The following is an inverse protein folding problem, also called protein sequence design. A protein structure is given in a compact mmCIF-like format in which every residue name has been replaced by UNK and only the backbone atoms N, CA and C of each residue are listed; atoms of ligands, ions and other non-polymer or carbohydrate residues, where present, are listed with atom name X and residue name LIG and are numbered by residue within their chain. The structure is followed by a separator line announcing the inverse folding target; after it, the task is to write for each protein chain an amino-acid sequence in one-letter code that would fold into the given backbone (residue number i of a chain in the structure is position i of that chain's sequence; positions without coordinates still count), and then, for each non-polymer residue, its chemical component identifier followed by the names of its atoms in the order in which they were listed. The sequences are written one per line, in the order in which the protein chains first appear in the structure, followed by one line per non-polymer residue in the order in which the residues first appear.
data_IF_324352314355
#
_entry.id   IF_324352314355
#
_cell.length_a   1.000
_cell.length_b   1.000
_cell.length_c   1.000
_cell.angle_alpha   90.00
_cell.angle_beta   90.00
_cell.angle_gamma   90.00
#
_symmetry.space_group_name_H-M   'P 1'
#
loop_
_entity.id
_entity.type
_entity.pdbx_description
1 polymer ?
#
# COMPACT_ATOMS: atom_id res chain seq x y z
N UNK A 1 32.59 -63.84 -22.96
CA UNK A 1 31.98 -62.74 -23.12
C UNK A 1 30.81 -62.69 -21.68
N UNK A 2 31.27 -61.12 -21.15
CA UNK A 2 30.83 -61.30 -19.63
C UNK A 2 29.42 -61.05 -20.23
N UNK A 3 28.24 -61.23 -19.27
CA UNK A 3 26.91 -60.88 -18.86
C UNK A 3 27.05 -59.34 -17.84
N UNK A 4 26.12 -58.33 -18.60
CA UNK A 4 25.60 -57.53 -17.83
C UNK A 4 24.47 -58.23 -16.87
N UNK A 5 24.32 -57.19 -16.08
CA UNK A 5 23.28 -57.25 -15.30
C UNK A 5 21.94 -56.12 -15.66
N UNK A 6 21.12 -56.60 -16.28
CA UNK A 6 19.86 -55.68 -16.19
C UNK A 6 19.38 -54.67 -14.72
N UNK A 7 20.14 -53.48 -14.90
CA UNK A 7 18.85 -52.73 -13.61
C UNK A 7 17.76 -52.28 -14.08
N UNK A 8 16.76 -53.00 -13.56
CA UNK A 8 15.60 -52.89 -13.17
C UNK A 8 15.89 -51.63 -12.58
N UNK A 9 14.98 -50.64 -13.51
CA UNK A 9 14.68 -49.44 -12.45
C UNK A 9 12.81 -49.37 -12.00
N UNK A 10 12.78 -49.50 -11.23
CA UNK A 10 11.59 -49.70 -10.57
C UNK A 10 10.86 -48.14 -10.42
N UNK A 11 10.35 -47.90 -11.46
CA UNK A 11 9.46 -46.54 -11.30
C UNK A 11 8.48 -46.49 -10.29
N UNK A 12 8.41 -46.08 -9.17
CA UNK A 12 7.42 -46.00 -8.16
C UNK A 12 6.83 -45.31 -8.50
N UNK A 13 5.21 -45.67 -9.60
CA UNK A 13 4.00 -44.88 -9.90
C UNK A 13 3.17 -44.21 -8.42
N UNK A 14 3.70 -43.26 -8.01
CA UNK A 14 2.80 -42.43 -7.03
C UNK A 14 1.69 -42.63 -7.31
N UNK A 15 0.25 -42.88 -6.62
CA UNK A 15 -1.18 -42.66 -6.61
C UNK A 15 -1.07 -41.26 -7.24
N UNK A 16 -1.53 -41.06 -8.42
CA UNK A 16 -2.09 -40.12 -8.66
C UNK A 16 -3.29 -39.67 -7.72
N UNK A 17 -3.81 -38.46 -7.13
CA UNK A 17 -4.54 -38.33 -6.23
C UNK A 17 -5.85 -37.89 -7.82
N UNK A 18 -6.55 -38.53 -8.00
CA UNK A 18 -7.24 -38.77 -9.31
C UNK A 18 -8.37 -37.42 -8.79
N UNK A 19 -8.71 -36.47 -9.54
CA UNK A 19 -9.57 -35.30 -9.90
C UNK A 19 -9.00 -33.53 -9.10
N UNK A 20 -8.39 -33.43 -8.64
CA UNK A 20 -8.41 -32.29 -7.93
C UNK A 20 -7.57 -31.04 -9.12
N UNK A 21 -8.31 -30.47 -9.36
CA UNK A 21 -7.20 -29.46 -10.37
C UNK A 21 -6.18 -28.70 -10.32
N UNK A 22 -5.38 -28.91 -10.90
CA UNK A 22 -4.01 -28.10 -10.49
C UNK A 22 -3.75 -26.24 -10.66
N UNK A 23 -3.26 -26.23 -9.32
CA UNK A 23 -3.30 -24.61 -9.04
C UNK A 23 -2.35 -23.97 -10.63
N UNK A 24 -1.13 -25.03 -10.53
CA UNK A 24 -0.25 -24.71 -11.96
C UNK A 24 0.68 -23.86 -10.98
N UNK A 25 0.93 -23.82 -9.71
CA UNK A 25 1.91 -23.62 -8.96
C UNK A 25 2.63 -24.59 -8.75
N UNK A 26 3.68 -25.18 -9.42
CA UNK A 26 4.32 -26.51 -8.37
C UNK A 26 4.98 -26.10 -6.70
N UNK A 27 5.76 -25.12 -6.55
CA UNK A 27 5.77 -24.96 -5.44
C UNK A 27 4.46 -25.20 -4.22
N UNK A 28 3.00 -25.08 -4.77
CA UNK A 28 1.89 -24.84 -4.15
C UNK A 28 1.49 -26.39 -4.31
N UNK A 29 1.26 -27.06 -5.00
CA UNK A 29 1.54 -28.38 -5.46
C UNK A 29 2.46 -29.28 -4.13
N UNK A 30 3.44 -29.26 -4.54
CA UNK A 30 4.59 -29.65 -3.20
C UNK A 30 4.37 -29.47 -1.91
N UNK A 31 3.44 -28.37 -1.51
CA UNK A 31 3.50 -27.73 -0.16
C UNK A 31 2.12 -28.67 0.16
N UNK A 32 1.43 -28.44 -0.42
CA UNK A 32 -0.32 -28.94 -0.31
C UNK A 32 0.00 -31.03 -0.28
N UNK A 33 1.06 -31.40 -1.12
CA UNK A 33 1.32 -32.51 -0.68
C UNK A 33 1.93 -33.04 -0.03
N UNK A 34 2.75 -32.28 0.71
CA UNK A 34 3.38 -32.45 1.96
C UNK A 34 2.59 -32.31 3.31
N UNK A 35 1.66 -31.52 3.23
CA UNK A 35 0.76 -31.32 3.98
C UNK A 35 -0.26 -32.69 4.15
N UNK A 36 -0.80 -33.09 3.14
CA UNK A 36 -1.79 -34.15 2.82
C UNK A 36 -0.86 -35.52 3.46
N UNK A 37 0.63 -35.31 2.97
CA UNK A 37 1.14 -36.95 3.69
C UNK A 37 1.56 -36.82 5.43
N UNK A 38 1.89 -35.37 5.61
CA UNK A 38 1.49 -35.18 7.37
C UNK A 38 0.26 -35.68 7.99
N UNK A 39 -0.85 -35.27 6.98
CA UNK A 39 -1.92 -35.79 7.58
C UNK A 39 -1.97 -37.52 7.44
N UNK A 40 -1.96 -38.38 6.77
CA UNK A 40 -1.74 -39.80 6.78
C UNK A 40 -0.76 -40.13 7.73
N UNK A 41 0.19 -39.61 7.82
CA UNK A 41 1.26 -40.40 8.43
C UNK A 41 1.54 -39.50 10.03
N UNK A 42 0.66 -38.75 10.47
CA UNK A 42 0.74 -38.03 11.80
C UNK A 42 0.17 -39.28 12.95
N UNK A 43 0.85 -39.39 14.13
CA UNK A 43 0.64 -40.10 15.13
C UNK A 43 -0.30 -39.11 16.26
N UNK A 44 -1.26 -39.36 16.17
CA UNK A 44 -2.20 -38.33 17.23
C UNK A 44 -3.85 -39.19 17.09
N UNK A 45 -4.45 -38.56 18.12
CA UNK A 45 -5.82 -38.53 17.42
C UNK A 45 -6.57 -38.67 15.85
N UNK A 46 -7.58 -39.19 15.03
CA UNK A 46 -8.06 -39.37 14.58
C UNK A 46 -8.68 -37.99 14.35
N UNK A 47 -9.46 -37.06 14.72
CA UNK A 47 -9.52 -35.40 14.61
C UNK A 47 -8.36 -34.51 14.36
N UNK A 48 -6.94 -35.05 14.74
CA UNK A 48 -5.96 -34.28 14.67
C UNK A 48 -5.74 -34.66 12.94
N UNK A 49 -5.71 -35.57 12.72
CA UNK A 49 -5.55 -36.00 11.18
C UNK A 49 -6.36 -35.61 10.31
N UNK A 50 -8.21 -35.33 10.74
CA UNK A 50 -9.24 -34.75 10.23
C UNK A 50 -8.87 -33.49 9.91
N UNK A 51 -8.44 -32.55 11.09
CA UNK A 51 -8.33 -31.58 10.88
C UNK A 51 -7.30 -30.81 9.73
N UNK A 52 -6.26 -31.46 10.06
CA UNK A 52 -4.89 -31.42 8.75
C UNK A 52 -5.58 -31.45 7.50
N UNK A 53 -6.15 -32.66 7.27
CA UNK A 53 -7.31 -33.21 5.82
C UNK A 53 -8.05 -31.79 5.43
N UNK A 54 -8.80 -31.34 6.19
CA UNK A 54 -9.41 -29.97 6.24
C UNK A 54 -8.95 -28.36 5.98
N UNK A 55 -7.51 -28.66 6.24
CA UNK A 55 -6.65 -27.24 6.28
C UNK A 55 -6.04 -27.31 4.83
N UNK A 56 -5.79 -28.75 3.95
CA UNK A 56 -5.09 -28.76 3.21
C UNK A 56 -6.28 -28.78 1.97
N UNK A 57 -7.43 -28.64 2.28
CA UNK A 57 -8.42 -28.55 1.11
C UNK A 57 -8.84 -27.41 1.23
N UNK A 58 -9.24 -26.40 2.43
CA UNK A 58 -9.39 -25.17 2.46
C UNK A 58 -8.03 -23.88 1.93
N UNK A 59 -6.78 -24.87 2.23
CA UNK A 59 -5.61 -23.99 1.57
C UNK A 59 -5.75 -24.31 -0.15
N UNK A 60 -5.69 -25.40 -0.35
CA UNK A 60 -6.07 -25.18 -2.29
C UNK A 60 -7.22 -25.03 -2.59
N UNK A 61 -8.25 -24.75 -2.16
CA UNK A 61 -9.44 -23.55 -2.33
C UNK A 61 -9.07 -22.10 -2.90
N UNK A 62 -8.37 -21.98 -1.47
CA UNK A 62 -7.81 -20.15 -1.44
C UNK A 62 -6.59 -19.76 -2.44
N UNK A 63 -5.66 -21.45 -2.98
CA UNK A 63 -4.95 -21.04 -3.77
C UNK A 63 -5.72 -21.18 -5.22
N UNK A 64 -6.41 -21.94 -5.62
CA UNK A 64 -7.01 -21.96 -6.91
C UNK A 64 -7.94 -20.44 -6.68
N UNK A 65 -8.62 -19.84 -5.93
CA UNK A 65 -9.10 -18.67 -5.77
C UNK A 65 -7.83 -16.84 -6.63
N UNK A 66 -6.91 -17.43 -5.85
CA UNK A 66 -5.77 -16.30 -5.96
C UNK A 66 -5.50 -16.82 -7.40
N UNK A 67 -5.34 -18.57 -7.95
CA UNK A 67 -4.72 -18.34 -9.49
C UNK A 67 -5.98 -18.00 -10.43
N UNK A 68 -7.19 -17.95 -10.10
CA UNK A 68 -7.56 -17.26 -10.81
C UNK A 68 -7.71 -15.44 -11.31
N UNK A 69 -6.97 -15.15 -10.66
CA UNK A 69 -6.44 -13.57 -11.12
C UNK A 69 -4.94 -13.32 -11.79
N UNK A 70 -4.96 -15.00 -12.23
CA UNK A 70 -3.84 -14.79 -14.01
C UNK A 70 -2.55 -14.87 -13.37
N UNK A 71 -1.88 -14.31 -14.22
CA UNK A 71 -0.17 -14.75 -13.99
C UNK A 71 0.42 -13.87 -12.90
N UNK A 72 -0.49 -12.74 -12.07
CA UNK A 72 -0.13 -11.95 -10.90
C UNK A 72 -0.51 -12.76 -9.69
N UNK A 73 -1.74 -13.41 -9.87
CA UNK A 73 -2.17 -14.70 -8.38
C UNK A 73 -0.95 -15.51 -8.40
N UNK A 74 -0.79 -16.46 -9.96
CA UNK A 74 0.24 -17.30 -9.78
C UNK A 74 1.71 -16.93 -9.32
N UNK A 75 2.51 -15.54 -9.47
CA UNK A 75 3.44 -15.28 -9.05
C UNK A 75 3.54 -15.48 -7.75
N UNK A 76 1.97 -14.61 -6.79
CA UNK A 76 1.86 -14.45 -5.62
C UNK A 76 2.15 -15.68 -4.79
N UNK A 77 1.14 -16.67 -5.29
CA UNK A 77 1.34 -17.92 -4.67
C UNK A 77 2.46 -18.57 -5.17
N UNK A 78 3.80 -18.52 -6.14
CA UNK A 78 4.96 -18.75 -5.91
C UNK A 78 5.98 -18.36 -5.12
N UNK A 79 5.56 -17.41 -4.66
CA UNK A 79 6.43 -16.45 -3.75
C UNK A 79 5.87 -17.09 -2.21
N UNK A 80 4.42 -17.47 -2.16
CA UNK A 80 4.02 -17.40 -0.45
C UNK A 80 4.44 -18.74 -0.35
N UNK A 81 4.04 -19.72 -1.15
CA UNK A 81 3.58 -21.07 -1.15
C UNK A 81 5.18 -21.84 -0.19
N UNK A 82 6.43 -21.98 -0.80
CA UNK A 82 7.66 -22.07 -0.05
C UNK A 82 7.36 -21.47 1.49
N UNK A 83 7.17 -19.93 1.57
CA UNK A 83 6.87 -19.61 3.10
C UNK A 83 6.11 -19.83 3.79
N UNK A 84 4.75 -20.61 3.51
CA UNK A 84 3.89 -21.47 4.10
C UNK A 84 4.15 -22.75 4.37
N UNK A 85 5.00 -23.42 3.12
CA UNK A 85 5.73 -24.54 3.94
C UNK A 85 6.60 -24.06 4.83
N UNK A 86 7.69 -24.03 4.99
CA UNK A 86 8.43 -23.88 6.21
C UNK A 86 7.73 -23.15 7.13
N UNK A 87 7.08 -22.01 7.13
CA UNK A 87 5.96 -22.08 8.36
C UNK A 87 5.48 -23.20 9.24
N UNK A 88 4.85 -24.02 8.24
CA UNK A 88 4.13 -24.83 8.51
C UNK A 88 4.81 -25.63 9.38
N UNK A 89 6.14 -26.70 8.38
CA UNK A 89 6.91 -27.66 8.52
C UNK A 89 7.18 -27.34 10.33
N UNK A 90 7.62 -26.10 10.36
CA UNK A 90 8.16 -25.90 11.57
C UNK A 90 7.16 -25.50 12.71
N UNK A 91 6.04 -25.49 12.57
CA UNK A 91 4.80 -25.30 13.44
C UNK A 91 4.55 -26.89 13.92
N UNK A 92 4.24 -27.77 12.68
CA UNK A 92 3.83 -28.74 13.08
C UNK A 92 4.77 -29.83 13.43
N UNK A 93 6.05 -29.77 12.78
CA UNK A 93 6.74 -30.58 13.62
C UNK A 93 8.07 -30.15 15.18
N UNK A 94 6.92 -29.06 15.42
CA UNK A 94 7.04 -28.91 17.12
C UNK A 94 6.38 -30.26 17.92
N UNK A 95 4.61 -30.03 17.23
CA UNK A 95 3.75 -30.73 18.12
C UNK A 95 3.34 -31.85 17.48
N UNK A 96 3.52 -32.18 16.46
CA UNK A 96 2.78 -33.07 15.40
C UNK A 96 3.49 -34.27 15.25
N UNK A 97 3.81 -35.40 15.43
CA UNK A 97 5.05 -36.45 14.57
C UNK A 97 4.15 -36.56 13.68
N UNK A 98 4.57 -36.23 12.42
CA UNK A 98 4.32 -36.43 10.89
C UNK A 98 5.42 -36.54 10.46
N UNK A 99 5.53 -37.25 8.67
CA UNK A 99 6.28 -36.92 7.90
C UNK A 99 6.32 -35.81 6.91
N UNK A 100 6.94 -34.40 7.13
CA UNK A 100 6.80 -33.82 6.17
C UNK A 100 8.02 -33.16 5.78
N UNK A 101 7.88 -33.82 4.29
CA UNK A 101 9.45 -33.06 4.07
C UNK A 101 10.03 -31.87 3.43
N UNK A 102 11.26 -31.66 3.28
CA UNK A 102 11.54 -30.33 3.13
C UNK A 102 11.15 -29.65 1.59
N UNK A 103 10.78 -27.69 1.49
CA UNK A 103 10.81 -27.34 0.54
C UNK A 103 11.81 -27.57 -0.53
N UNK A 104 10.57 -27.86 -1.57
CA UNK A 104 11.48 -27.58 -3.05
C UNK A 104 11.56 -26.73 -3.59
N UNK A 105 12.99 -26.18 -4.08
CA UNK A 105 13.45 -24.84 -4.37
C UNK A 105 12.92 -24.97 -5.42
N UNK A 106 11.62 -24.24 -6.00
CA UNK A 106 11.18 -24.19 -7.34
C UNK A 106 10.63 -22.53 -7.77
N UNK A 107 12.34 -22.11 -8.87
CA UNK A 107 12.13 -21.17 -8.87
C UNK A 107 11.02 -20.10 -9.33
N UNK A 108 10.48 -19.24 -8.94
CA UNK A 108 9.78 -18.33 -9.64
C UNK A 108 9.74 -18.00 -10.66
N UNK A 109 8.85 -17.94 -12.24
CA UNK A 109 8.97 -17.76 -13.05
C UNK A 109 9.01 -16.18 -13.14
N UNK A 110 10.31 -16.16 -13.98
CA UNK A 110 10.35 -14.40 -14.35
C UNK A 110 9.40 -13.44 -14.63
N UNK A 111 9.27 -12.72 -13.97
CA UNK A 111 8.31 -11.23 -14.36
C UNK A 111 8.26 -10.89 -15.69
N UNK A 112 7.80 -10.72 -16.35
CA UNK A 112 7.55 -9.68 -17.84
C UNK A 112 7.66 -8.34 -16.88
N UNK A 113 8.17 -7.47 -18.60
CA UNK A 113 8.53 -6.07 -18.11
C UNK A 113 6.83 -5.22 -17.73
N UNK A 114 5.90 -5.87 -17.88
CA UNK A 114 4.77 -5.48 -17.29
C UNK A 114 4.57 -5.33 -15.49
N UNK A 115 4.71 -6.83 -15.52
CA UNK A 115 4.54 -6.87 -14.75
C UNK A 115 5.83 -6.02 -13.39
N UNK A 116 7.01 -6.29 -13.78
CA UNK A 116 7.72 -5.77 -13.12
C UNK A 116 7.23 -3.98 -12.63
N UNK A 117 6.85 -3.74 -13.40
CA UNK A 117 6.59 -2.35 -13.34
C UNK A 117 5.88 -2.28 -12.33
N UNK A 118 4.36 -3.03 -12.53
CA UNK A 118 3.31 -2.99 -11.68
C UNK A 118 3.69 -3.38 -10.33
N UNK A 119 4.61 -4.17 -10.14
CA UNK A 119 5.35 -4.57 -8.82
C UNK A 119 6.08 -3.55 -8.04
N UNK A 120 6.87 -2.42 -8.76
CA UNK A 120 7.46 -1.55 -8.55
C UNK A 120 6.84 -0.60 -8.13
N UNK A 121 5.80 -0.31 -8.63
CA UNK A 121 4.10 0.83 -8.54
C UNK A 121 3.57 0.43 -7.39
N UNK A 122 3.36 -0.69 -6.73
CA UNK A 122 3.33 -1.08 -5.65
C UNK A 122 4.00 -1.22 -4.42
N UNK A 123 5.53 -1.57 -4.85
CA UNK A 123 5.83 -0.95 -3.74
C UNK A 123 6.30 0.65 -3.16
N UNK A 124 6.45 1.49 -4.40
CA UNK A 124 6.08 2.79 -4.24
C UNK A 124 4.67 3.42 -3.68
N UNK A 125 3.36 2.61 -4.00
CA UNK A 125 2.25 3.10 -2.96
C UNK A 125 2.40 2.46 -1.82
N UNK A 126 3.23 1.60 -1.39
CA UNK A 126 3.65 0.91 -0.19
C UNK A 126 4.23 2.08 0.80
N UNK A 127 5.29 2.75 0.14
CA UNK A 127 6.03 3.62 0.55
C UNK A 127 4.95 4.98 1.24
N UNK A 128 4.28 5.27 0.16
CA UNK A 128 3.52 6.00 0.55
C UNK A 128 2.74 5.81 1.31
N UNK A 129 1.55 5.20 1.61
CA UNK A 129 0.98 4.85 2.35
C UNK A 129 1.44 4.82 3.57
N UNK A 130 2.50 4.56 4.06
CA UNK A 130 3.29 4.97 5.19
C UNK A 130 3.18 6.12 5.71
N UNK A 131 4.58 6.61 4.25
CA UNK A 131 4.06 8.17 4.92
C UNK A 131 2.82 9.08 4.98
N UNK A 132 1.56 8.60 4.82
CA UNK A 132 -0.20 9.22 4.94
C UNK A 132 0.08 8.87 6.56
N UNK A 133 -0.28 7.24 6.77
CA UNK A 133 -0.59 6.74 8.01
C UNK A 133 0.63 7.44 9.07
N UNK A 134 2.10 7.55 8.88
CA UNK A 134 3.03 7.61 10.50
C UNK A 134 3.90 8.38 10.23
N UNK A 135 4.21 9.15 8.85
CA UNK A 135 5.00 10.38 8.98
C UNK A 135 4.94 11.93 9.05
N UNK A 136 3.88 12.22 8.88
CA UNK A 136 2.98 13.42 8.81
C UNK A 136 3.97 14.70 8.93
N UNK A 137 4.96 14.73 7.86
CA UNK A 137 6.42 15.00 8.32
C UNK A 137 6.18 16.75 8.10
N UNK A 138 4.78 17.79 7.73
CA UNK A 138 4.29 18.70 8.22
C UNK A 138 4.21 18.83 9.81
N UNK A 139 3.34 18.14 10.26
CA UNK A 139 3.15 17.96 11.95
C UNK A 139 3.99 17.70 12.66
N UNK A 140 4.93 17.04 12.22
CA UNK A 140 6.03 16.47 13.11
C UNK A 140 7.50 17.90 13.08
N UNK A 141 7.37 18.85 11.69
CA UNK A 141 8.15 20.00 12.03
C UNK A 141 7.48 21.01 12.86
N UNK A 142 6.01 21.12 12.48
CA UNK A 142 5.11 22.12 13.48
C UNK A 142 5.57 21.50 15.61
N UNK A 143 5.15 20.24 15.24
CA UNK A 143 5.37 20.11 17.22
C UNK A 143 6.69 19.81 17.53
N UNK A 144 7.86 20.17 16.37
CA UNK A 144 9.37 19.94 16.63
C UNK A 144 9.47 21.16 17.03
N UNK A 145 9.09 22.06 16.04
CA UNK A 145 9.63 23.43 16.09
C UNK A 145 9.00 24.24 17.88
N UNK A 146 7.39 23.58 18.00
CA UNK A 146 7.09 23.98 19.56
C UNK A 146 7.74 23.76 20.71
N UNK A 147 7.60 22.62 20.37
CA UNK A 147 8.77 21.83 21.44
C UNK A 147 10.58 22.48 21.95
N UNK A 148 11.22 23.02 20.37
CA UNK A 148 12.48 23.50 20.96
C UNK A 148 11.96 25.14 21.53
N UNK A 149 10.57 25.48 20.73
CA UNK A 149 10.90 27.15 21.09
C UNK A 149 10.77 26.82 23.24
N UNK A 150 10.31 25.92 23.64
CA UNK A 150 9.98 25.85 24.86
C UNK A 150 11.25 25.56 25.74
N UNK A 151 12.16 25.46 24.96
CA UNK A 151 13.44 24.89 26.00
C UNK A 151 14.05 25.86 26.73
N UNK A 152 14.85 25.82 27.58
CA UNK A 152 15.34 26.89 28.63
C UNK A 152 16.24 28.08 28.12
N UNK A 153 16.55 28.88 28.69
CA UNK A 153 17.24 30.28 27.54
C UNK A 153 18.97 29.44 28.33
N UNK A 154 20.09 29.62 27.59
CA UNK A 154 21.35 28.78 27.25
C UNK A 154 21.49 29.53 29.17
N UNK A 155 22.39 28.69 29.80
CA UNK A 155 23.10 29.15 30.96
C UNK A 155 22.39 28.73 32.35
N UNK A 156 20.62 28.44 31.58
CA UNK A 156 19.46 28.10 33.07
C UNK A 156 19.77 26.64 33.37
N UNK A 157 19.95 26.84 35.52
CA UNK A 157 19.86 25.56 35.97
C UNK A 157 18.74 24.52 35.63
N UNK A 158 18.92 23.40 35.16
CA UNK A 158 17.60 22.58 35.01
C UNK A 158 17.48 21.61 36.22
N UNK A 159 16.53 21.83 36.43
CA UNK A 159 15.74 20.79 37.79
C UNK A 159 15.97 19.02 37.33
N UNK A 160 16.04 18.53 38.40
CA UNK A 160 15.78 17.17 37.91
C UNK A 160 14.43 16.59 37.32
N UNK A 161 13.51 17.37 37.20
CA UNK A 161 12.24 17.41 36.47
C UNK A 161 12.60 17.52 35.24
N UNK A 162 13.32 18.51 34.61
CA UNK A 162 13.87 18.95 33.38
C UNK A 162 13.15 17.18 32.07
N UNK A 163 12.35 18.05 31.43
CA UNK A 163 12.22 17.11 30.54
C UNK A 163 12.51 17.33 29.13
N UNK A 164 12.65 16.61 27.74
CA UNK A 164 12.76 16.53 26.31
C UNK A 164 11.70 16.66 25.48
N UNK A 165 10.86 18.06 25.70
CA UNK A 165 9.39 17.58 24.83
C UNK A 165 9.30 17.64 23.48
N UNK A 166 10.18 17.48 22.85
CA UNK A 166 10.16 17.39 21.44
C UNK A 166 11.19 16.27 21.07
N UNK A 167 10.67 15.52 20.10
CA UNK A 167 10.62 14.28 18.99
C UNK A 167 10.63 14.76 18.20
N UNK A 168 11.58 13.56 17.15
CA UNK A 168 11.29 13.75 15.55
C UNK A 168 11.28 12.25 15.49
N UNK A 169 10.69 12.20 14.06
CA UNK A 169 10.28 10.78 13.41
C UNK A 169 11.34 9.33 13.92
N UNK A 170 11.51 8.65 13.65
CA UNK A 170 12.75 7.13 13.30
C UNK A 170 12.41 6.65 12.25
N UNK A 171 12.95 6.83 11.03
CA UNK A 171 12.70 6.65 9.68
C UNK A 171 12.82 5.60 8.78
N UNK A 172 13.75 4.43 9.86
CA UNK A 172 14.13 3.43 9.18
C UNK A 172 12.92 2.72 8.39
N UNK A 173 11.33 2.39 8.89
CA UNK A 173 11.02 1.74 8.62
C UNK A 173 10.68 2.48 6.75
N UNK A 174 10.39 3.91 6.50
CA UNK A 174 10.12 4.42 5.30
C UNK A 174 11.84 4.37 4.64
N UNK A 175 12.93 4.28 4.97
CA UNK A 175 13.80 4.29 4.55
C UNK A 175 14.15 2.73 3.57
N UNK A 176 13.83 1.32 4.60
CA UNK A 176 13.54 0.42 3.97
C UNK A 176 12.73 0.25 3.02
N UNK A 177 11.37 0.75 2.88
CA UNK A 177 10.43 0.69 2.31
C UNK A 177 10.82 1.54 0.59
N UNK A 178 11.63 2.52 0.33
CA UNK A 178 11.90 3.47 -0.42
C UNK A 178 12.92 2.58 -1.31
N UNK A 179 14.27 2.08 -0.50
CA UNK A 179 14.91 1.41 -0.61
C UNK A 179 14.94 -0.05 -1.75
N UNK A 180 13.64 -0.80 -0.92
CA UNK A 180 13.10 -1.30 -1.63
C UNK A 180 12.74 -1.40 -3.08
N UNK A 181 11.52 -0.27 -3.07
CA UNK A 181 11.49 0.15 -4.35
C UNK A 181 12.44 0.69 -5.44
N UNK A 182 13.33 1.56 -5.01
CA UNK A 182 14.42 2.06 -5.70
C UNK A 182 15.05 0.67 -6.40
N UNK A 183 15.54 -0.26 -5.65
CA UNK A 183 16.40 -1.45 -6.21
C UNK A 183 15.80 -2.37 -6.78
N UNK A 184 14.32 -2.10 -7.56
CA UNK A 184 13.50 -2.58 -8.55
C UNK A 184 14.17 -2.76 -9.81
N UNK A 185 14.36 -3.66 -11.00
CA UNK A 185 14.50 -3.59 -12.13
C UNK A 185 14.27 -3.00 -12.96
N UNK A 186 12.92 -2.82 -13.19
CA UNK A 186 11.43 -1.62 -13.67
C UNK A 186 11.99 -0.24 -13.87
N UNK A 187 12.10 0.48 -14.51
CA UNK A 187 12.02 2.11 -14.57
C UNK A 187 10.49 2.42 -14.52
N UNK A 188 10.52 3.13 -13.29
CA UNK A 188 9.04 4.00 -13.73
C UNK A 188 9.14 5.57 -13.34
N UNK A 189 9.38 6.31 -14.75
CA UNK A 189 9.85 7.85 -14.67
C UNK A 189 8.93 8.19 -13.76
N UNK A 190 9.56 9.47 -13.17
CA UNK A 190 9.28 10.26 -12.66
C UNK A 190 8.76 10.11 -11.29
N UNK A 191 8.11 9.01 -10.91
CA UNK A 191 8.03 7.87 -9.34
C UNK A 191 9.35 7.89 -9.08
N UNK A 192 9.97 7.08 -9.59
CA UNK A 192 11.76 6.79 -9.33
C UNK A 192 12.66 8.26 -8.96
N UNK A 193 12.31 9.15 -9.34
CA UNK A 193 12.86 10.59 -9.62
C UNK A 193 12.70 10.68 -8.08
N UNK A 194 11.48 11.13 -7.92
CA UNK A 194 10.54 11.48 -7.00
C UNK A 194 10.94 11.29 -5.15
N UNK A 195 10.62 9.45 -5.54
CA UNK A 195 10.91 8.68 -4.29
C UNK A 195 12.51 8.48 -4.15
N UNK A 196 13.79 8.61 -5.27
CA UNK A 196 15.12 8.61 -4.79
C UNK A 196 15.15 10.40 -4.21
N UNK A 197 14.92 11.21 -4.71
CA UNK A 197 14.71 12.44 -3.55
C UNK A 197 14.32 12.52 -2.41
N UNK A 198 13.38 12.09 -2.17
CA UNK A 198 12.64 11.58 -0.56
C UNK A 198 13.60 10.79 0.11
N UNK A 199 14.10 9.77 -0.66
CA UNK A 199 14.84 8.53 -0.08
C UNK A 199 16.34 9.52 0.53
N UNK A 200 17.29 10.50 -0.25
CA UNK A 200 18.12 10.81 -0.42
C UNK A 200 17.98 11.94 1.11
N UNK A 201 16.52 12.50 0.67
CA UNK A 201 16.58 13.15 2.36
C UNK A 201 16.94 12.37 3.54
N UNK A 202 16.35 11.70 3.28
CA UNK A 202 15.88 11.15 4.96
C UNK A 202 16.92 9.90 4.86
N UNK A 203 17.82 9.71 4.30
CA UNK A 203 19.19 9.22 4.47
C UNK A 203 19.85 9.89 5.44
N UNK A 204 20.41 11.39 5.25
CA UNK A 204 20.58 12.26 5.32
C UNK A 204 19.87 12.78 7.07
N UNK A 205 18.65 13.17 6.83
CA UNK A 205 17.53 13.09 8.36
C UNK A 205 17.87 12.32 9.45
N UNK A 206 18.01 10.65 8.98
CA UNK A 206 17.49 9.78 9.56
C UNK A 206 18.73 9.53 10.74
N UNK A 207 20.21 9.42 10.74
CA UNK A 207 20.90 9.47 11.76
C UNK A 207 21.02 10.53 12.63
N UNK A 208 20.57 11.67 12.32
CA UNK A 208 20.47 12.73 12.59
C UNK A 208 19.00 12.84 14.24
N UNK A 209 17.83 12.42 13.41
CA UNK A 209 17.37 12.15 14.23
C UNK A 209 17.19 10.63 15.41
N UNK A 210 17.98 9.90 15.13
CA UNK A 210 18.20 8.86 15.91
C UNK A 210 19.20 9.17 16.87
N UNK A 211 20.11 9.91 16.90
CA UNK A 211 21.40 10.76 17.64
C UNK A 211 20.48 11.29 18.84
N UNK A 212 19.20 12.47 18.46
CA UNK A 212 18.35 13.15 19.02
C UNK A 212 17.25 12.62 19.84
N UNK A 213 17.04 11.36 19.47
CA UNK A 213 16.37 10.56 20.07
C UNK A 213 16.92 9.56 21.28
N UNK A 214 18.28 9.08 21.03
CA UNK A 214 19.16 8.56 21.88
C UNK A 214 19.93 9.86 23.25
N UNK A 215 19.71 11.29 22.85
CA UNK A 215 20.00 12.28 23.13
C UNK A 215 19.04 12.24 24.62
N UNK A 216 18.05 12.00 23.73
CA UNK A 216 16.87 12.47 24.91
C UNK A 216 16.60 11.16 25.69
N UNK A 217 16.75 9.86 25.34
CA UNK A 217 16.68 8.85 26.01
C UNK A 217 17.66 8.27 27.23
N UNK A 218 18.90 8.62 26.67
CA UNK A 218 20.20 9.16 27.89
C UNK A 218 20.15 10.30 28.65
N UNK A 219 19.15 11.09 28.81
CA UNK A 219 19.10 12.51 29.14
C UNK A 219 20.17 13.22 29.41
N UNK A 220 20.98 13.13 28.43
CA UNK A 220 22.39 13.90 28.21
C UNK A 220 21.91 14.98 27.73
N UNK A 221 20.60 15.80 27.76
CA UNK A 221 20.19 17.27 27.78
C UNK A 221 20.70 17.94 29.14
N UNK A 222 20.30 16.93 30.11
CA UNK A 222 20.72 17.58 31.61
C UNK A 222 21.97 17.55 31.71
N UNK A 223 23.14 17.02 31.23
CA UNK A 223 24.28 17.29 31.29
C UNK A 223 24.92 18.68 30.62
N UNK A 224 24.62 18.90 29.17
CA UNK A 224 24.81 19.62 28.60
C UNK A 224 23.98 20.96 28.50
N UNK A 225 22.76 20.63 28.74
CA UNK A 225 21.70 22.43 29.04
C UNK A 225 21.10 22.30 27.50
N UNK A 226 20.96 21.04 26.85
CA UNK A 226 20.45 21.54 25.46
C UNK A 226 21.39 21.67 23.99
N UNK A 227 22.92 22.13 24.46
CA UNK A 227 23.52 22.08 23.75
C UNK A 227 23.43 21.77 22.26
N UNK A 228 23.33 20.08 22.45
CA UNK A 228 23.49 19.41 21.38
C UNK A 228 22.19 19.96 20.55
N UNK A 229 20.87 19.58 21.19
CA UNK A 229 19.54 20.17 20.46
C UNK A 229 19.60 21.19 19.84
N UNK A 230 20.56 22.23 20.28
CA UNK A 230 20.34 23.64 19.92
C UNK A 230 21.70 23.57 18.57
N UNK A 231 22.40 23.06 18.60
CA UNK A 231 23.46 22.79 17.64
C UNK A 231 22.67 22.30 16.13
N UNK A 232 21.99 21.12 16.07
CA UNK A 232 21.66 20.29 15.73
C UNK A 232 20.32 20.87 15.40
N UNK A 233 18.97 21.72 15.87
CA UNK A 233 18.16 22.15 15.65
C UNK A 233 18.00 22.80 13.84
N UNK A 234 19.31 24.09 13.57
CA UNK A 234 18.67 24.44 11.89
C UNK A 234 19.07 22.95 10.82
N UNK A 235 19.55 22.15 10.95
CA UNK A 235 19.67 21.03 10.08
C UNK A 235 18.53 20.26 10.68
N UNK A 236 18.04 20.13 11.19
CA UNK A 236 16.79 19.25 11.92
C UNK A 236 15.32 20.01 11.41
N UNK A 237 15.16 21.48 11.04
CA UNK A 237 14.52 22.11 10.70
C UNK A 237 14.36 21.63 8.80
N UNK A 238 15.54 22.31 8.80
CA UNK A 238 15.76 22.09 7.29
C UNK A 238 15.64 20.39 6.41
N UNK A 239 15.82 19.39 6.73
CA UNK A 239 15.54 18.39 6.91
C UNK A 239 14.31 17.86 6.72
N UNK A 240 13.50 18.14 7.77
CA UNK A 240 11.85 17.93 7.99
C UNK A 240 11.16 18.99 6.96
N UNK A 241 12.11 20.25 6.49
CA UNK A 241 11.28 20.72 5.93
C UNK A 241 11.65 20.32 4.16
N UNK A 242 12.36 19.81 3.99
CA UNK A 242 12.96 18.99 2.62
C UNK A 242 12.15 17.33 2.55
N UNK A 243 12.04 17.04 3.87
CA UNK A 243 11.41 15.79 3.51
C UNK A 243 9.98 15.64 3.30
N UNK A 244 8.61 17.15 3.97
CA UNK A 244 7.82 17.24 3.39
C UNK A 244 7.89 17.72 2.44
N UNK A 245 8.80 18.38 1.81
CA UNK A 245 8.62 19.13 -0.12
C UNK A 245 8.42 17.71 -0.58
N UNK A 246 9.74 16.84 -0.42
CA UNK A 246 9.93 15.70 -1.15
C UNK A 246 9.07 14.69 -1.17
N UNK A 247 8.25 14.82 -0.07
CA UNK A 247 7.19 13.25 0.30
C UNK A 247 5.59 14.01 -0.73
N UNK A 248 5.75 15.83 -0.89
CA UNK A 248 4.86 16.15 -1.92
C UNK A 248 4.88 15.70 -3.23
N UNK A 249 6.39 16.14 -3.89
CA UNK A 249 6.73 15.69 -4.97
C UNK A 249 6.22 14.18 -5.25
N UNK A 250 6.83 13.12 -4.11
CA UNK A 250 6.30 11.81 -4.16
C UNK A 250 5.14 11.44 -4.37
N UNK A 251 4.09 11.94 -3.73
CA UNK A 251 2.40 12.16 -3.93
C UNK A 251 2.25 11.97 -5.25
N UNK A 252 2.52 13.39 -5.62
CA UNK A 252 2.24 14.27 -7.11
C UNK A 252 2.64 13.19 -8.30
N UNK A 253 3.94 12.23 -8.12
CA UNK A 253 4.63 11.89 -9.17
C UNK A 253 3.47 10.40 -9.20
N UNK A 254 3.17 9.89 -8.25
CA UNK A 254 2.27 8.85 -7.84
C UNK A 254 0.39 9.14 -8.35
N UNK A 255 -0.23 10.41 -8.22
CA UNK A 255 -1.03 10.71 -8.37
C UNK A 255 -1.34 10.56 -9.78
N UNK A 256 0.02 11.48 -10.47
CA UNK A 256 -0.35 10.99 -12.10
C UNK A 256 -0.13 10.26 -13.11
N UNK A 257 0.23 9.21 -12.64
CA UNK A 257 0.71 8.15 -12.85
C UNK A 257 -0.73 7.27 -12.54
N UNK A 258 -1.14 7.65 -11.62
CA UNK A 258 -2.45 6.73 -11.35
C UNK A 258 -3.84 7.43 -12.38
N UNK A 259 -3.96 8.63 -12.48
CA UNK A 259 -4.58 9.26 -13.72
C UNK A 259 -4.32 9.02 -15.09
N UNK A 260 -2.75 8.62 -15.78
CA UNK A 260 -3.00 8.20 -17.00
C UNK A 260 -3.03 7.01 -16.61
N UNK A 261 -3.26 6.02 -15.67
CA UNK A 261 -3.45 4.82 -16.15
C UNK A 261 -5.19 4.48 -15.59
N UNK A 262 -5.81 5.52 -14.97
CA UNK A 262 -7.45 5.43 -14.97
C UNK A 262 -7.88 6.16 -16.34
N UNK A 263 -6.95 6.83 -17.19
CA UNK A 263 -7.56 7.68 -18.32
C UNK A 263 -8.00 6.18 -19.62
N UNK A 264 -6.44 6.17 -19.46
CA UNK A 264 -6.59 4.52 -20.27
C UNK A 264 -7.42 3.30 -20.29
N UNK A 265 -7.83 3.35 -19.00
CA UNK A 265 -8.57 2.42 -18.47
C UNK A 265 -10.69 2.72 -18.90
N UNK A 266 -10.71 3.98 -18.52
CA UNK A 266 -11.66 4.62 -19.14
C UNK A 266 -11.49 4.55 -20.77
N UNK A 267 -10.82 4.63 -21.44
CA UNK A 267 -10.78 3.66 -23.31
C UNK A 267 -11.14 2.74 -23.59
N UNK A 268 -11.05 1.70 -22.37
CA UNK A 268 -11.59 0.29 -22.43
C UNK A 268 -13.14 -0.42 -22.02
N UNK A 269 -13.22 0.86 -21.37
CA UNK A 269 -14.23 0.46 -20.56
C UNK A 269 -15.77 0.31 -21.71
N UNK A 270 -16.71 0.04 -21.66
CA UNK A 270 -18.00 0.12 -22.44
C UNK A 270 -18.65 1.72 -21.57
N UNK A 271 -18.98 2.82 -23.39
CA UNK A 271 -19.92 3.11 -22.56
C UNK A 271 -20.98 3.10 -21.79
N UNK A 272 -21.46 4.32 -20.51
CA UNK A 272 -22.42 3.95 -19.73
C UNK A 272 -22.30 3.23 -18.63
N UNK A 273 -21.26 1.94 -18.62
CA UNK A 273 -21.18 1.35 -17.71
C UNK A 273 -20.96 1.93 -16.40
N UNK A 274 -20.84 1.30 -15.14
CA UNK A 274 -21.19 2.13 -13.71
C UNK A 274 -19.54 2.16 -13.13
N UNK A 275 -18.50 1.22 -14.15
CA UNK A 275 -17.42 1.00 -14.09
C UNK A 275 -16.53 2.09 -14.27
N UNK A 276 -16.74 2.83 -15.47
CA UNK A 276 -16.18 3.85 -16.73
C UNK A 276 -16.92 5.23 -16.16
N UNK A 277 -18.03 5.13 -14.97
CA UNK A 277 -18.68 6.48 -14.81
C UNK A 277 -17.96 6.68 -13.36
N UNK A 278 -17.90 6.08 -12.72
CA UNK A 278 -16.90 5.97 -11.33
C UNK A 278 -15.66 6.34 -11.67
N UNK A 279 -14.91 6.34 -12.74
CA UNK A 279 -13.28 6.43 -13.17
C UNK A 279 -13.98 7.42 -13.72
N UNK A 280 -14.37 8.22 -15.00
CA UNK A 280 -14.64 9.12 -14.91
C UNK A 280 -15.04 10.59 -14.00
N UNK A 281 -15.84 10.12 -12.96
CA UNK A 281 -16.32 11.12 -11.78
C UNK A 281 -15.00 11.54 -11.10
N UNK A 282 -13.82 9.90 -10.72
CA UNK A 282 -13.08 9.93 -10.01
C UNK A 282 -11.98 11.00 -10.87
N UNK A 283 -11.78 10.72 -11.72
CA UNK A 283 -10.61 11.91 -12.78
C UNK A 283 -11.52 12.77 -12.35
N UNK A 284 -12.37 13.76 -12.64
CA UNK A 284 -13.05 14.68 -12.73
C UNK A 284 -12.96 15.72 -11.38
N UNK A 285 -13.03 14.39 -9.78
CA UNK A 285 -12.74 14.97 -8.67
C UNK A 285 -11.25 15.69 -8.40
N UNK A 286 -10.54 14.46 -9.08
CA UNK A 286 -9.03 14.98 -8.93
C UNK A 286 -8.68 16.41 -9.55
N UNK A 287 -8.99 16.40 -10.51
CA UNK A 287 -8.75 17.57 -11.56
C UNK A 287 -9.55 18.71 -10.72
N UNK A 288 -10.65 18.83 -9.97
CA UNK A 288 -11.45 19.90 -9.00
C UNK A 288 -10.23 19.83 -7.57
N UNK A 289 -9.34 18.91 -7.23
CA UNK A 289 -8.40 19.16 -6.14
C UNK A 289 -7.50 19.55 -6.53
N UNK A 290 -6.92 19.38 -8.02
CA UNK A 290 -5.60 20.25 -8.24
C UNK A 290 -5.92 21.75 -8.40
N UNK A 291 -7.28 21.72 -9.37
CA UNK A 291 -7.19 23.31 -9.51
C UNK A 291 -7.50 23.95 -7.87
N UNK A 292 -8.10 23.35 -6.92
CA UNK A 292 -7.90 24.31 -5.79
C UNK A 292 -6.68 24.23 -5.04
N UNK A 293 -5.23 23.01 -5.33
CA UNK A 293 -4.48 23.46 -4.79
C UNK A 293 -3.48 24.12 -5.56
N UNK A 294 -3.56 24.71 -6.16
CA UNK A 294 -3.12 24.97 -7.69
C UNK A 294 -2.64 26.78 -7.08
N UNK A 295 -1.58 27.76 -7.47
CA UNK A 295 -1.10 28.74 -6.96
C UNK A 295 -1.94 29.88 -7.77
N UNK A 296 -3.01 30.33 -7.26
CA UNK A 296 -3.38 30.87 -8.47
C UNK A 296 -3.11 32.86 -8.34
N UNK A 297 -3.26 33.27 -9.46
CA UNK A 297 -3.55 34.81 -9.42
C UNK A 297 -4.88 35.12 -8.40
N UNK A 298 -4.54 36.56 -7.88
CA UNK A 298 -5.61 36.08 -6.63
C UNK A 298 -6.47 36.81 -7.68
N UNK A 299 -7.88 35.97 -7.06
CA UNK A 299 -9.48 36.51 -7.48
C UNK A 299 -9.86 35.78 -8.83
N UNK A 300 -8.71 34.86 -9.78
CA UNK A 300 -9.90 33.31 -10.70
C UNK A 300 -9.82 32.34 -9.98
N UNK A 301 -11.24 32.09 -10.27
CA UNK A 301 -11.55 31.25 -9.92
C UNK A 301 -12.17 30.38 -10.84
N UNK A 302 -12.14 30.89 -12.15
CA UNK A 302 -12.82 30.30 -13.37
C UNK A 302 -12.16 28.69 -13.81
N UNK A 303 -11.53 28.61 -13.74
CA UNK A 303 -10.58 27.34 -14.15
C UNK A 303 -11.35 26.40 -12.97
N UNK A 304 -11.62 26.52 -11.51
CA UNK A 304 -11.83 25.72 -10.82
C UNK A 304 -13.37 26.30 -10.96
N UNK A 305 -14.15 26.45 -11.22
CA UNK A 305 -15.36 26.25 -11.46
C UNK A 305 -15.89 26.02 -12.50
N UNK A 306 -14.83 25.59 -13.27
CA UNK A 306 -14.91 25.13 -15.09
C UNK A 306 -14.87 23.02 -14.87
N UNK A 307 -14.05 23.09 -13.29
CA UNK A 307 -13.35 21.97 -13.21
C UNK A 307 -14.88 20.75 -12.14
N UNK A 308 -15.26 22.09 -11.70
CA UNK A 308 -15.95 21.26 -11.15
C UNK A 308 -17.73 20.90 -11.76
N UNK A 309 -17.54 21.67 -12.57
CA UNK A 309 -18.87 22.10 -13.56
C UNK A 309 -18.82 20.78 -14.51
N UNK A 310 -17.68 20.13 -14.55
CA UNK A 310 -16.72 18.56 -14.96
C UNK A 310 -17.27 17.89 -14.54
N UNK A 311 -17.33 17.86 -12.99
CA UNK A 311 -17.35 17.28 -11.83
C UNK A 311 -19.14 16.44 -11.83
N UNK A 312 -19.35 17.75 -11.98
CA UNK A 312 -20.94 17.92 -11.76
C UNK A 312 -21.83 16.73 -12.91
N UNK A 313 -21.66 17.23 -13.64
CA UNK A 313 -21.70 16.52 -15.12
C UNK A 313 -21.26 15.11 -15.17
N UNK A 314 -20.16 14.58 -15.18
CA UNK A 314 -19.72 13.29 -14.47
C UNK A 314 -20.48 12.61 -13.66
N UNK A 315 -20.73 13.04 -12.15
CA UNK A 315 -21.69 12.75 -11.17
C UNK A 315 -23.19 12.53 -11.48
N UNK A 316 -24.00 13.75 -12.43
CA UNK A 316 -25.04 13.21 -12.61
C UNK A 316 -25.06 11.93 -13.69
N UNK A 317 -24.04 11.53 -14.54
CA UNK A 317 -24.23 10.80 -15.29
C UNK A 317 -24.52 9.62 -14.28
N UNK A 318 -23.41 9.24 -13.56
CA UNK A 318 -22.69 8.67 -12.40
C UNK A 318 -24.36 7.96 -11.86
N UNK A 319 -25.01 8.76 -10.97
CA UNK A 319 -26.74 8.68 -10.07
C UNK A 319 -27.66 9.01 -11.50
N UNK A 320 -27.97 8.50 -12.83
CA UNK A 320 -28.76 8.51 -13.27
C UNK A 320 -28.60 6.73 -13.78
N UNK A 321 -27.54 6.72 -13.79
CA UNK A 321 -27.09 5.23 -14.39
C UNK A 321 -27.19 4.33 -13.01
N UNK A 322 -27.09 4.46 -11.76
CA UNK A 322 -27.12 4.10 -10.64
C UNK A 322 -28.30 3.85 -10.27
N UNK A 323 -29.25 4.97 -10.66
CA UNK A 323 -31.12 4.71 -10.40
C UNK A 323 -31.44 3.59 -11.38
N UNK A 324 -31.03 3.78 -12.43
CA UNK A 324 -31.50 2.95 -14.42
C UNK A 324 -31.17 1.47 -14.05
N UNK A 325 -30.19 1.33 -12.94
CA UNK A 325 -29.24 -0.12 -12.80
C UNK A 325 -30.49 -1.51 -12.08
N UNK A 326 -30.51 -2.38 -12.81
CA UNK A 326 -31.61 -4.01 -12.22
C UNK A 326 -29.98 -4.98 -12.28
N UNK A 327 -29.84 -5.61 -11.20
CA UNK A 327 -30.56 -5.15 -9.86
C UNK A 327 -29.66 -4.03 -9.62
N UNK A 328 -30.74 -3.50 -8.32
CA UNK A 328 -30.03 -2.56 -7.44
C UNK A 328 -28.60 -2.63 -7.06
N UNK A 329 -27.82 -1.37 -7.30
CA UNK A 329 -26.52 -1.11 -7.50
C UNK A 329 -25.96 -1.28 -5.99
N UNK A 330 -24.53 -1.79 -5.60
CA UNK A 330 -24.63 -1.93 -3.89
C UNK A 330 -24.35 -0.65 -3.49
N UNK A 331 -24.64 -0.40 -2.36
CA UNK A 331 -24.76 1.06 -1.47
C UNK A 331 -23.73 1.83 -1.44
N UNK A 332 -22.69 1.31 -1.29
CA UNK A 332 -21.47 1.89 -1.74
C UNK A 332 -20.81 2.88 -3.00
N UNK A 333 -21.83 2.27 -4.05
CA UNK A 333 -21.51 2.89 -5.05
C UNK A 333 -22.40 4.11 -5.33
N UNK A 334 -23.51 3.63 -4.16
CA UNK A 334 -24.69 5.03 -4.01
C UNK A 334 -24.07 6.63 -3.49
N UNK A 335 -22.95 5.81 -2.54
CA UNK A 335 -22.32 6.84 -1.49
C UNK A 335 -21.36 7.54 -2.02
N UNK A 336 -20.75 6.91 -2.95
CA UNK A 336 -19.72 7.48 -3.72
C UNK A 336 -20.47 8.61 -4.31
N UNK A 337 -21.62 8.18 -5.36
CA UNK A 337 -22.64 9.62 -5.77
C UNK A 337 -22.53 10.95 -5.07
N UNK A 338 -23.31 10.12 -3.86
CA UNK A 338 -23.51 11.68 -2.69
C UNK A 338 -22.34 12.05 -2.34
N UNK A 339 -21.57 11.18 -1.80
CA UNK A 339 -19.88 11.90 -1.77
C UNK A 339 -19.41 13.19 -2.39
N UNK A 340 -19.62 12.73 -3.98
CA UNK A 340 -19.65 13.53 -5.25
C UNK A 340 -20.39 15.16 -5.12
N UNK A 341 -21.43 14.42 -4.87
CA UNK A 341 -22.06 16.05 -4.77
C UNK A 341 -22.10 16.76 -3.81
N UNK A 342 -21.08 16.40 -3.11
CA UNK A 342 -21.07 17.05 -1.51
C UNK A 342 -19.75 17.96 -2.11
N UNK A 343 -18.85 17.32 -2.64
CA UNK A 343 -17.73 17.50 -3.62
C UNK A 343 -17.69 18.83 -4.46
N UNK A 344 -18.74 18.57 -5.14
CA UNK A 344 -19.55 19.35 -6.05
C UNK A 344 -20.21 20.91 -5.36
N UNK A 345 -20.96 20.60 -4.13
CA UNK A 345 -21.24 21.87 -3.51
C UNK A 345 -20.30 22.65 -2.84
N UNK A 346 -18.85 22.11 -2.08
CA UNK A 346 -17.66 22.67 -1.78
C UNK A 346 -17.35 23.55 -2.87
N UNK A 347 -17.00 22.55 -3.73
CA UNK A 347 -15.79 23.42 -4.99
C UNK A 347 -16.63 24.66 -5.28
N UNK A 348 -17.84 24.93 -5.65
CA UNK A 348 -18.98 25.69 -5.76
C UNK A 348 -18.84 26.91 -5.07
N UNK A 349 -18.91 26.83 -4.01
CA UNK A 349 -18.44 27.82 -2.83
C UNK A 349 -17.28 28.21 -2.79
N UNK A 350 -16.23 27.35 -2.91
CA UNK A 350 -14.92 27.96 -3.21
C UNK A 350 -14.99 29.05 -4.74
N UNK A 351 -15.59 28.65 -5.54
CA UNK A 351 -15.15 28.72 -6.96
C UNK A 351 -15.96 30.48 -6.46
N UNK A 352 -16.91 30.46 -5.98
CA UNK A 352 -17.78 31.92 -5.78
C UNK A 352 -17.01 33.18 -4.85
N UNK A 353 -15.55 32.43 -4.45
CA UNK A 353 -14.52 33.73 -3.94
C UNK A 353 -14.70 33.21 -2.21
N UNK A 354 -15.45 31.88 -2.18
CA UNK A 354 -15.48 30.87 -0.31
C UNK A 354 -14.02 30.82 0.17
N UNK A 355 -12.42 30.68 -0.56
CA UNK A 355 -11.14 30.74 0.25
C UNK A 355 -11.51 30.41 1.40
N UNK A 356 -12.28 29.97 2.26
CA UNK A 356 -12.23 29.67 3.69
C UNK A 356 -11.39 28.46 3.49
N UNK A 357 -10.70 28.31 4.81
CA UNK A 357 -9.60 27.29 4.91
C UNK A 357 -10.60 25.86 4.97
N UNK A 358 -11.60 25.95 6.00
CA UNK A 358 -12.40 25.17 6.11
C UNK A 358 -13.21 24.67 5.12
N UNK A 359 -13.65 25.46 4.03
CA UNK A 359 -14.31 24.80 3.14
C UNK A 359 -12.97 23.69 1.91
N UNK A 360 -12.01 24.35 1.82
CA UNK A 360 -11.33 23.29 1.24
C UNK A 360 -10.89 21.85 1.68
N UNK A 361 -10.94 22.12 3.28
CA UNK A 361 -10.90 20.87 4.18
C UNK A 361 -11.99 20.06 4.37
N UNK A 362 -13.51 20.32 3.48
CA UNK A 362 -14.43 20.03 3.73
C UNK A 362 -14.23 19.02 2.49
N UNK A 363 -14.12 20.10 0.96
CA UNK A 363 -13.86 19.36 -0.04
C UNK A 363 -12.86 17.95 -0.33
N UNK A 364 -11.63 18.29 0.37
CA UNK A 364 -11.09 17.21 0.54
C UNK A 364 -11.54 15.82 1.58
N UNK A 365 -12.18 16.33 2.35
CA UNK A 365 -12.77 15.32 3.02
C UNK A 365 -13.80 14.33 2.28
N UNK A 366 -15.10 15.02 1.73
CA UNK A 366 -15.50 14.46 0.92
C UNK A 366 -15.43 13.81 -0.47
N UNK A 367 -14.61 14.16 -0.72
CA UNK A 367 -12.94 13.04 -1.91
C UNK A 367 -12.32 11.86 -0.90
N UNK A 368 -12.28 12.22 -0.03
CA UNK A 368 -11.10 10.77 0.72
C UNK A 368 -12.42 9.82 1.07
N UNK A 369 -13.35 10.36 1.31
CA UNK A 369 -15.16 9.62 2.03
C UNK A 369 -15.52 8.59 0.32
N UNK A 370 -15.60 9.35 -0.78
CA UNK A 370 -15.96 8.84 -1.86
C UNK A 370 -14.72 7.93 -2.47
N UNK A 371 -13.71 7.79 -2.18
CA UNK A 371 -12.34 6.79 -2.10
C UNK A 371 -12.65 5.74 -1.74
N UNK A 372 -12.82 5.97 -0.28
CA UNK A 372 -12.69 4.60 0.47
C UNK A 372 -14.48 3.98 0.17
N UNK A 373 -15.71 4.45 0.07
CA UNK A 373 -16.84 3.80 -0.84
C UNK A 373 -16.40 3.59 -2.53
N UNK A 374 -15.71 4.33 -3.15
CA UNK A 374 -15.02 3.89 -4.45
C UNK A 374 -14.82 2.25 -4.15
N UNK A 375 -13.97 1.69 -3.68
CA UNK A 375 -12.90 1.10 -3.11
C UNK A 375 -13.78 -0.14 -2.83
N UNK A 376 -14.57 -0.27 -1.98
CA UNK A 376 -16.09 -1.01 -1.82
C UNK A 376 -16.93 -1.47 -3.03
N UNK A 377 -17.45 -0.39 -3.59
CA UNK A 377 -17.84 -0.47 -4.70
C UNK A 377 -17.65 -1.31 -5.60
N UNK A 378 -16.04 -0.70 -6.60
CA UNK A 378 -15.34 -2.01 -7.23
C UNK A 378 -15.49 -3.34 -6.94
N UNK A 379 -15.30 -3.70 -5.74
CA UNK A 379 -15.03 -5.05 -5.26
C UNK A 379 -16.50 -5.61 -5.46
N UNK A 380 -17.69 -4.60 -5.47
CA UNK A 380 -19.06 -5.54 -5.35
C UNK A 380 -19.00 -5.89 -6.81
N UNK A 381 -19.37 -4.82 -7.65
CA UNK A 381 -19.02 -4.74 -8.83
C UNK A 381 -18.22 -6.00 -9.65
N UNK A 382 -16.96 -6.23 -9.37
CA UNK A 382 -16.27 -7.79 -9.80
C UNK A 382 -16.84 -8.77 -9.38
N UNK A 383 -18.15 -8.79 -8.41
CA UNK A 383 -18.64 -9.85 -7.81
C UNK A 383 -20.08 -10.17 -8.53
N UNK A 384 -20.39 -9.26 -9.07
CA UNK A 384 -21.61 -9.76 -10.02
C UNK A 384 -21.60 -9.60 -11.11
N UNK A 385 -19.93 -9.75 -12.09
CA UNK A 385 -19.49 -10.44 -13.32
C UNK A 385 -19.44 -11.94 -12.81
#
# INVERSE_FOLDING_TARGET
MPRLPLLATILLALPATAGAQPIGVPACEAFLQAYAQCAATAKGPEIMRSSIAQGVDGMRSSYLEEAKRGNAGLRRLAARCPMEHDLVRTSITKNIQCDFPAAVAVAAPALDKEELVTEKVNAWVEAQNFIVQWEKFGQQLADYQEGYARLPKPGAKLGADATYRFSVGDYDGLVKRLRKAAAMPAGVPGMDEAGARLLAVLETLNPITKRLKRYRETREFQEDGYAMARERHPTIVRGLQDASKAAILFATALSEREVVRDERLVATLPDGSVPKLLLQTSLAARRVLREHDAPEPKGDTKALAATVAALQASNTALHDNLDAAQPKPDSNCVSVAEDMDTMVGKGRELARGGRRTDTGNELIRAYNKAVDHMSSCRRALVRAD
#
